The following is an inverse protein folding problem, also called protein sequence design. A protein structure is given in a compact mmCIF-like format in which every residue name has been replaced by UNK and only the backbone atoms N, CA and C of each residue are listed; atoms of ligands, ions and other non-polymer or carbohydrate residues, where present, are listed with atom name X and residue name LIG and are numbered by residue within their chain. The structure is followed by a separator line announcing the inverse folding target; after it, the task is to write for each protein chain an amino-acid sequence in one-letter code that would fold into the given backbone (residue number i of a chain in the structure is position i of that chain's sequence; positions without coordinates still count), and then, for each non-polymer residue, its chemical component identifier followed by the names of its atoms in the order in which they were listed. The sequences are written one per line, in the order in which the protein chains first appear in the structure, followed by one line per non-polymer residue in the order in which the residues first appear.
data_IF_935606732046
#
_entry.id   IF_935606732046
#
_cell.length_a   1.000
_cell.length_b   1.000
_cell.length_c   1.000
_cell.angle_alpha   90.00
_cell.angle_beta   90.00
_cell.angle_gamma   90.00
#
_symmetry.space_group_name_H-M   'P 1'
#
loop_
_entity.id
_entity.type
_entity.pdbx_description
1 polymer ?
#
# COMPACT_ATOMS: atom_id res chain seq x y z
N UNK A 1 13.95 6.57 49.01
CA UNK A 1 13.99 7.60 49.41
C UNK A 1 15.15 8.25 49.02
N UNK A 2 14.09 9.25 48.35
CA UNK A 2 15.07 11.05 47.94
C UNK A 2 13.86 12.14 47.95
N UNK A 3 14.50 13.05 49.13
CA UNK A 3 13.54 14.03 49.06
C UNK A 3 14.08 15.33 48.21
N UNK A 4 13.04 15.98 47.72
CA UNK A 4 13.04 17.09 47.32
C UNK A 4 12.56 18.15 48.01
N UNK A 5 13.34 19.60 48.39
CA UNK A 5 12.59 20.19 49.11
C UNK A 5 11.05 21.41 48.89
N UNK A 6 10.29 21.24 50.17
CA UNK A 6 9.04 22.19 50.13
C UNK A 6 9.71 23.72 49.73
N UNK A 7 9.61 24.31 48.62
CA UNK A 7 10.03 25.79 48.42
C UNK A 7 8.34 26.47 49.05
N UNK A 8 8.22 26.93 50.01
CA UNK A 8 6.89 27.85 50.91
C UNK A 8 7.49 29.35 50.37
N UNK A 9 6.37 29.67 48.60
CA UNK A 9 6.87 30.95 48.77
C UNK A 9 5.12 31.70 49.31
N UNK A 10 5.66 32.87 49.89
CA UNK A 10 4.99 33.90 50.61
C UNK A 10 3.56 34.11 49.94
N UNK A 11 2.40 34.24 50.64
CA UNK A 11 1.85 35.37 50.28
C UNK A 11 1.89 36.72 50.69
N UNK A 12 2.05 37.09 49.77
CA UNK A 12 1.77 38.53 49.61
C UNK A 12 0.21 39.06 49.42
N UNK A 13 -0.45 39.35 50.36
CA UNK A 13 -1.56 39.73 50.11
C UNK A 13 -1.66 41.49 50.23
N UNK A 14 -1.09 41.61 48.87
CA UNK A 14 -1.64 42.90 48.23
C UNK A 14 -2.67 43.25 47.83
N UNK A 15 -3.34 44.09 49.13
CA UNK A 15 -4.42 44.66 49.19
C UNK A 15 -4.35 45.93 47.61
N UNK A 16 -4.52 45.29 46.76
CA UNK A 16 -4.58 46.54 45.37
C UNK A 16 -6.03 46.98 45.48
N UNK A 17 -6.06 48.53 46.20
CA UNK A 17 -6.88 49.54 45.94
C UNK A 17 -7.34 49.66 44.96
N UNK A 18 -8.92 49.04 44.56
CA UNK A 18 -9.44 48.85 43.71
C UNK A 18 -9.65 50.76 43.77
N UNK A 19 -9.05 51.69 43.13
CA UNK A 19 -9.36 52.69 42.84
C UNK A 19 -10.28 52.23 41.47
N UNK A 20 -11.35 52.67 41.82
CA UNK A 20 -12.69 53.00 41.60
C UNK A 20 -12.27 54.72 41.05
N UNK A 21 -11.53 54.84 40.28
CA UNK A 21 -11.79 56.06 39.28
C UNK A 21 -12.98 55.91 38.37
N UNK A 22 -13.80 56.39 39.06
CA UNK A 22 -15.45 56.63 38.24
C UNK A 22 -15.13 57.98 36.96
N UNK A 23 -14.24 56.87 36.06
CA UNK A 23 -13.84 58.13 35.26
C UNK A 23 -15.51 57.90 34.04
N UNK A 24 -15.85 58.68 33.87
CA UNK A 24 -16.89 59.36 32.95
C UNK A 24 -16.41 59.07 31.83
N UNK A 25 -17.74 58.16 31.25
CA UNK A 25 -17.64 57.22 30.13
C UNK A 25 -17.36 58.75 29.28
N UNK A 26 -16.23 59.30 29.06
CA UNK A 26 -16.30 60.08 28.16
C UNK A 26 -16.59 59.12 26.08
N UNK A 27 -17.64 59.45 25.91
CA UNK A 27 -18.29 58.93 25.05
C UNK A 27 -17.02 58.95 23.46
N UNK A 28 -16.69 58.02 22.79
CA UNK A 28 -16.02 57.55 22.14
C UNK A 28 -15.71 58.75 20.62
N UNK A 29 -15.09 59.02 20.58
CA UNK A 29 -15.17 60.15 19.39
C UNK A 29 -15.39 59.32 17.76
N UNK A 30 -16.38 60.06 17.33
CA UNK A 30 -16.45 59.20 15.83
C UNK A 30 -15.08 58.49 15.38
N UNK A 31 -14.31 59.23 14.97
CA UNK A 31 -12.80 58.74 14.92
C UNK A 31 -12.79 57.33 15.13
N UNK A 32 -12.43 57.63 16.51
CA UNK A 32 -12.28 56.81 17.53
C UNK A 32 -12.44 55.13 17.42
N UNK A 33 -13.94 54.95 17.32
CA UNK A 33 -15.08 54.18 16.71
C UNK A 33 -14.93 53.62 15.43
N UNK A 34 -14.68 54.34 14.40
CA UNK A 34 -13.87 54.04 13.26
C UNK A 34 -12.53 53.58 12.66
N UNK A 35 -12.02 54.18 13.76
CA UNK A 35 -10.46 53.32 13.80
C UNK A 35 -10.58 51.90 14.93
N UNK A 36 -11.17 51.63 15.92
CA UNK A 36 -11.48 50.25 16.20
C UNK A 36 -12.10 49.61 15.42
N UNK A 37 -12.99 49.52 14.39
CA UNK A 37 -13.81 49.02 13.37
C UNK A 37 -12.93 48.33 12.46
N UNK A 38 -12.05 49.52 11.81
CA UNK A 38 -10.97 49.05 10.88
C UNK A 38 -9.74 47.73 11.52
N UNK A 39 -9.41 48.21 12.61
CA UNK A 39 -8.32 47.29 12.98
C UNK A 39 -8.96 45.90 13.23
N UNK A 40 -10.68 46.10 13.97
CA UNK A 40 -11.17 44.93 13.88
C UNK A 40 -11.08 44.05 12.96
N UNK A 41 -11.32 44.83 11.70
CA UNK A 41 -11.87 44.52 10.37
C UNK A 41 -10.14 43.43 10.04
N UNK A 42 -9.38 44.08 10.12
CA UNK A 42 -8.34 44.05 9.40
C UNK A 42 -7.64 42.72 10.32
N UNK A 43 -8.01 42.74 11.60
CA UNK A 43 -7.58 41.40 12.42
C UNK A 43 -8.45 40.23 12.46
N UNK A 44 -9.92 40.18 12.15
CA UNK A 44 -10.34 39.55 11.72
C UNK A 44 -10.42 38.73 10.26
N UNK A 45 -10.05 39.22 9.30
CA UNK A 45 -9.69 38.89 8.06
C UNK A 45 -8.68 38.36 8.01
N UNK A 46 -7.62 38.71 9.03
CA UNK A 46 -5.67 37.71 9.17
C UNK A 46 -6.45 36.58 9.74
N UNK A 47 -7.17 36.59 10.98
CA UNK A 47 -7.20 35.56 12.03
C UNK A 47 -8.11 33.98 10.95
N UNK A 48 -9.38 35.02 10.31
CA UNK A 48 -10.10 34.07 9.32
C UNK A 48 -9.05 33.22 8.06
N UNK A 49 -8.00 34.18 7.89
CA UNK A 49 -7.13 33.48 6.25
C UNK A 49 -6.59 32.54 7.15
N UNK A 50 -5.53 32.34 8.39
CA UNK A 50 -5.05 31.47 9.39
C UNK A 50 -5.80 29.89 9.54
N UNK A 51 -7.27 30.29 10.29
CA UNK A 51 -8.24 29.11 10.50
C UNK A 51 -8.44 28.32 8.91
N UNK A 52 -8.27 29.07 7.61
CA UNK A 52 -8.46 28.41 6.69
C UNK A 52 -7.18 27.60 5.73
N UNK A 53 -6.11 28.19 6.42
CA UNK A 53 -4.87 27.30 6.19
C UNK A 53 -4.61 26.12 7.06
N UNK A 54 -4.80 25.91 8.15
CA UNK A 54 -4.48 25.36 9.20
C UNK A 54 -6.10 24.40 8.89
N UNK A 55 -7.06 24.55 8.52
CA UNK A 55 -8.26 23.19 8.05
C UNK A 55 -7.90 22.97 6.60
N UNK A 56 -6.87 23.28 5.70
CA UNK A 56 -6.81 22.72 4.27
C UNK A 56 -5.37 21.96 4.70
N UNK A 57 -3.95 22.58 5.88
CA UNK A 57 -3.33 21.92 6.20
C UNK A 57 -3.74 20.57 6.80
N UNK A 58 -4.92 20.29 7.83
CA UNK A 58 -5.55 18.54 8.37
C UNK A 58 -5.92 18.04 7.45
N UNK A 59 -6.38 18.34 6.05
CA UNK A 59 -7.25 17.61 5.46
C UNK A 59 -5.99 16.96 4.29
N UNK A 60 -4.79 18.02 4.35
CA UNK A 60 -3.39 17.33 3.54
C UNK A 60 -2.86 16.10 4.62
N UNK A 61 -2.35 16.50 5.69
CA UNK A 61 -2.35 15.52 7.13
C UNK A 61 -2.78 14.15 6.23
N UNK A 62 -4.09 14.20 6.94
CA UNK A 62 -5.72 13.00 6.81
C UNK A 62 -4.90 12.36 5.56
N UNK A 63 -4.81 13.18 4.20
CA UNK A 63 -4.62 12.86 3.24
C UNK A 63 -3.03 11.95 3.05
N UNK A 64 -1.86 12.10 3.35
CA UNK A 64 -0.69 11.28 3.55
C UNK A 64 -1.00 10.53 4.37
N UNK A 65 -1.82 10.59 4.99
CA UNK A 65 -2.11 9.34 6.26
C UNK A 65 -2.26 8.49 6.18
N UNK A 66 -3.16 8.62 5.15
CA UNK A 66 -4.29 7.56 4.51
C UNK A 66 -4.02 6.61 3.00
N UNK A 67 -2.59 7.75 2.76
CA UNK A 67 -2.13 7.09 1.63
C UNK A 67 -0.66 5.93 2.35
N UNK A 68 -0.33 6.48 3.19
CA UNK A 68 1.02 5.98 4.50
C UNK A 68 0.39 4.26 5.06
N UNK A 69 -1.08 4.51 5.28
CA UNK A 69 -1.29 3.29 5.99
C UNK A 69 -2.08 2.15 4.72
N UNK A 70 -2.46 2.73 3.61
CA UNK A 70 -3.36 1.82 2.71
C UNK A 70 -1.77 1.15 1.95
N UNK A 71 -0.62 2.18 1.69
CA UNK A 71 0.59 1.55 1.06
C UNK A 71 1.26 0.57 2.00
N UNK A 72 1.16 0.51 3.45
CA UNK A 72 1.58 -0.15 4.52
C UNK A 72 0.62 -1.47 4.33
N UNK A 73 -0.73 -1.63 4.27
CA UNK A 73 -1.18 -2.55 4.15
C UNK A 73 -1.45 -3.28 2.86
N UNK A 74 -1.34 -2.37 1.84
CA UNK A 74 -1.34 -3.30 0.84
C UNK A 74 0.24 -3.73 0.70
N UNK A 75 1.13 -3.58 0.76
CA UNK A 75 2.36 -4.29 0.65
C UNK A 75 2.89 -5.12 1.48
N UNK A 76 2.03 -5.18 2.99
CA UNK A 76 2.15 -6.26 3.70
C UNK A 76 1.52 -7.81 3.35
N UNK A 77 0.64 -7.30 2.89
CA UNK A 77 -0.27 -8.99 2.52
C UNK A 77 -0.30 -9.17 0.95
N UNK A 78 -0.17 -8.00 -0.49
CA UNK A 78 -0.82 -8.57 -1.53
C UNK A 78 0.49 -8.95 -2.16
N UNK A 79 1.69 -8.94 -2.02
CA UNK A 79 2.80 -9.21 -2.85
C UNK A 79 2.93 -10.81 -2.08
N UNK A 80 2.73 -11.07 -1.17
CA UNK A 80 3.29 -12.19 -0.37
C UNK A 80 2.04 -12.91 -0.86
N UNK A 81 0.64 -12.84 -1.16
CA UNK A 81 -0.20 -13.72 -1.47
C UNK A 81 -0.04 -13.67 -3.21
N UNK A 82 0.33 -12.85 -3.67
CA UNK A 82 0.74 -12.72 -5.21
C UNK A 82 1.92 -13.92 -5.44
N UNK A 83 2.62 -13.58 -4.78
CA UNK A 83 3.78 -15.08 -4.82
C UNK A 83 3.47 -16.45 -4.65
N UNK A 84 2.54 -16.34 -3.83
CA UNK A 84 2.11 -17.98 -3.42
C UNK A 84 0.74 -17.95 -4.45
N UNK A 85 0.18 -17.00 -4.87
CA UNK A 85 -1.05 -17.76 -6.06
C UNK A 85 -0.25 -18.46 -6.81
N UNK A 86 -1.26 -19.61 -7.94
CA UNK A 86 -1.29 -19.84 -8.68
C UNK A 86 -1.48 -19.21 -10.26
N UNK A 87 -1.94 -19.10 -11.50
CA UNK A 87 -1.39 -18.54 -12.62
C UNK A 87 -3.11 -17.85 -12.70
N UNK A 88 -3.67 -18.65 -11.87
CA UNK A 88 -5.18 -18.15 -12.14
C UNK A 88 -5.71 -16.90 -11.13
N UNK A 89 -6.40 -16.03 -11.17
CA UNK A 89 -6.77 -14.98 -10.29
C UNK A 89 -8.07 -14.51 -10.71
N UNK A 90 -9.27 -15.00 -9.98
CA UNK A 90 -10.61 -14.55 -10.56
C UNK A 90 -10.93 -13.36 -9.51
N UNK A 91 -11.88 -12.67 -10.53
CA UNK A 91 -12.14 -11.39 -10.29
C UNK A 91 -13.83 -11.28 -10.42
N UNK A 92 -14.50 -12.56 -10.39
CA UNK A 92 -16.21 -12.62 -10.62
C UNK A 92 -16.48 -11.80 -9.04
N UNK A 93 -17.43 -10.86 -8.99
CA UNK A 93 -17.75 -10.14 -8.05
C UNK A 93 -18.82 -10.61 -6.89
N UNK A 94 -19.02 -11.98 -7.08
CA UNK A 94 -19.82 -12.82 -6.91
C UNK A 94 -19.26 -14.58 -5.70
N UNK A 95 -17.80 -14.42 -6.20
CA UNK A 95 -17.03 -15.48 -5.81
C UNK A 95 -16.79 -15.54 -4.42
N UNK A 96 -16.87 -16.57 -3.95
CA UNK A 96 -16.21 -16.64 -2.26
C UNK A 96 -15.07 -17.19 -2.08
N UNK A 97 -14.24 -17.14 -1.00
CA UNK A 97 -13.56 -17.73 -0.66
C UNK A 97 -13.32 -19.11 0.43
N UNK A 98 -14.23 -19.83 0.19
CA UNK A 98 -15.07 -20.65 1.40
C UNK A 98 -15.04 -21.83 0.89
N UNK A 99 -14.03 -22.17 -0.24
CA UNK A 99 -14.47 -23.79 -0.53
C UNK A 99 -16.23 -24.61 -1.01
N UNK A 100 -16.92 -23.37 -0.95
CA UNK A 100 -18.49 -23.58 -0.70
C UNK A 100 -18.95 -23.28 0.56
N UNK A 101 -19.22 -23.93 1.43
CA UNK A 101 -20.72 -23.01 2.53
C UNK A 101 -19.10 -22.44 3.71
N UNK A 102 -19.69 -21.16 3.62
CA UNK A 102 -18.64 -20.56 4.74
C UNK A 102 -18.62 -21.09 6.11
N UNK A 103 -17.23 -21.00 6.82
CA UNK A 103 -17.84 -21.03 8.90
C UNK A 103 -18.33 -20.18 9.11
N UNK A 104 -19.04 -20.36 10.31
CA UNK A 104 -20.00 -19.23 11.15
C UNK A 104 -19.28 -18.48 11.20
N UNK A 105 -19.42 -16.36 10.95
CA UNK A 105 -18.71 -15.78 11.42
C UNK A 105 -16.92 -15.47 10.18
N UNK A 106 -17.69 -16.25 9.52
CA UNK A 106 -16.48 -15.84 7.83
C UNK A 106 -17.22 -14.47 7.86
N UNK A 107 -16.27 -13.26 7.42
CA UNK A 107 -16.69 -12.32 6.94
C UNK A 107 -16.63 -12.06 5.49
N UNK A 108 -17.91 -12.69 4.69
CA UNK A 108 -17.42 -12.51 3.14
C UNK A 108 -18.54 -11.57 2.20
N UNK A 109 -18.47 -10.36 3.29
CA UNK A 109 -19.82 -9.23 2.69
C UNK A 109 -18.90 -8.68 1.21
N UNK A 110 -19.21 -7.85 0.91
CA UNK A 110 -19.15 -6.76 -0.34
C UNK A 110 -19.07 -7.32 -1.55
N UNK A 111 -18.33 -7.72 -2.73
CA UNK A 111 -18.12 -7.77 -3.76
C UNK A 111 -16.70 -8.27 -3.52
N UNK A 112 -16.06 -9.53 -4.38
CA UNK A 112 -14.55 -9.67 -5.01
C UNK A 112 -14.22 -8.37 -5.95
N UNK A 113 -13.24 -8.00 -5.29
CA UNK A 113 -11.97 -7.40 -6.24
C UNK A 113 -11.09 -8.88 -7.33
N UNK A 114 -10.89 -9.43 -6.21
CA UNK A 114 -9.55 -10.50 -6.61
C UNK A 114 -9.35 -11.56 -5.92
N UNK A 115 -9.38 -12.92 -6.52
CA UNK A 115 -9.32 -14.04 -5.95
C UNK A 115 -8.48 -14.81 -5.77
N UNK A 116 -6.80 -15.18 -5.06
CA UNK A 116 -6.26 -15.78 -5.47
C UNK A 116 -5.95 -17.27 -4.69
N UNK A 117 -5.77 -18.33 -5.30
CA UNK A 117 -5.10 -19.63 -3.94
C UNK A 117 -4.03 -20.31 -4.77
N UNK A 118 -3.57 -20.94 -4.05
CA UNK A 118 -2.62 -21.69 -3.81
C UNK A 118 -2.59 -23.05 -3.38
N UNK A 119 -1.79 -24.24 -3.07
CA UNK A 119 -1.48 -25.30 -2.32
C UNK A 119 -0.69 -25.46 -1.75
N UNK A 120 -0.33 -25.79 -0.28
CA UNK A 120 0.78 -26.33 0.76
C UNK A 120 0.99 -27.11 1.27
N UNK A 121 2.07 -27.92 1.39
CA UNK A 121 2.34 -29.36 1.78
C UNK A 121 2.33 -28.87 3.47
N UNK A 122 1.60 -29.29 4.47
CA UNK A 122 1.68 -29.23 6.07
C UNK A 122 1.80 -30.56 6.49
N UNK A 123 2.43 -30.51 7.63
CA UNK A 123 2.38 -32.06 8.40
C UNK A 123 1.20 -31.89 9.19
N UNK A 124 0.68 -32.99 9.09
CA UNK A 124 -0.71 -32.97 10.41
C UNK A 124 -0.48 -33.52 11.32
N UNK A 125 -0.98 -33.93 12.51
CA UNK A 125 -0.54 -34.03 13.68
C UNK A 125 -0.31 -35.83 13.83
N UNK A 126 -0.01 -36.45 13.07
CA UNK A 126 0.54 -37.80 12.61
C UNK A 126 2.00 -37.66 11.97
N UNK A 127 2.44 -36.61 12.09
CA UNK A 127 3.86 -36.26 10.97
C UNK A 127 3.92 -36.59 9.22
N UNK A 128 2.53 -36.82 9.18
CA UNK A 128 2.23 -37.37 7.72
C UNK A 128 1.91 -35.68 6.45
N UNK A 129 2.41 -35.76 5.23
CA UNK A 129 2.73 -34.52 5.30
C UNK A 129 1.18 -34.49 4.29
N UNK A 130 -0.30 -33.31 4.29
CA UNK A 130 -1.37 -33.43 3.62
C UNK A 130 -1.09 -32.00 3.09
N UNK A 131 -2.54 -32.24 2.35
CA UNK A 131 -2.07 -30.75 1.17
C UNK A 131 -3.50 -29.62 1.90
N UNK A 132 -2.86 -28.39 1.88
CA UNK A 132 -3.56 -26.85 2.11
C UNK A 132 -4.11 -26.50 1.44
N UNK A 133 -4.93 -26.50 0.81
CA UNK A 133 -5.10 -25.66 -0.21
C UNK A 133 -6.29 -24.25 0.66
N UNK A 134 -5.24 -22.82 0.46
CA UNK A 134 -5.45 -21.62 0.77
C UNK A 134 -6.11 -20.51 -0.53
N UNK A 135 -7.01 -20.17 0.21
CA UNK A 135 -7.59 -19.19 -1.31
C UNK A 135 -8.21 -17.78 -0.27
N UNK A 136 -7.51 -16.70 -0.81
CA UNK A 136 -7.67 -15.40 -0.32
C UNK A 136 -8.42 -14.20 -1.40
N UNK A 137 -9.19 -14.04 -1.03
CA UNK A 137 -10.41 -13.09 -1.28
C UNK A 137 -9.90 -11.43 -1.05
N UNK A 138 -9.69 -10.52 -1.61
CA UNK A 138 -9.83 -8.98 -1.75
C UNK A 138 -11.22 -8.49 -1.81
N UNK A 139 -11.97 -8.46 -0.82
CA UNK A 139 -13.24 -7.96 -0.90
C UNK A 139 -13.78 -6.26 -0.46
N UNK A 140 -14.25 -5.70 -1.82
CA UNK A 140 -14.75 -4.06 -1.35
C UNK A 140 -15.92 -3.97 -1.01
N UNK A 141 -16.14 -3.45 0.70
CA UNK A 141 -17.13 -3.71 1.32
C UNK A 141 -17.42 -2.29 1.94
N UNK A 142 -18.74 -2.36 2.25
CA UNK A 142 -19.23 -0.95 3.27
C UNK A 142 -19.73 -1.37 3.90
N UNK A 143 -18.85 -0.22 5.56
CA UNK A 143 -19.01 -1.16 6.75
C UNK A 143 -19.37 0.42 7.13
N UNK A 144 -20.60 0.59 7.69
CA UNK A 144 -21.66 1.77 8.12
C UNK A 144 -21.29 2.65 6.78
N UNK A 145 -20.92 3.92 7.20
CA UNK A 145 -20.44 4.94 5.75
C UNK A 145 -19.15 4.74 5.32
N UNK A 146 -17.86 3.95 5.86
CA UNK A 146 -16.62 3.55 4.83
C UNK A 146 -16.85 2.53 3.60
N UNK A 147 -16.39 2.94 2.87
CA UNK A 147 -15.52 1.54 1.84
C UNK A 147 -14.69 1.04 2.58
N UNK A 148 -14.67 0.07 2.93
CA UNK A 148 -13.04 -0.73 3.37
C UNK A 148 -12.96 -1.80 1.96
N UNK A 149 -11.10 -2.13 2.35
CA UNK A 149 -10.93 -3.41 1.55
C UNK A 149 -10.43 -4.23 2.52
N UNK A 150 -11.36 -5.58 2.50
CA UNK A 150 -11.05 -7.01 3.55
C UNK A 150 -10.07 -7.65 2.66
N UNK A 151 -9.42 -8.50 3.54
CA UNK A 151 -8.79 -9.48 3.05
C UNK A 151 -9.26 -10.91 3.76
N UNK A 152 -10.17 -11.63 3.29
CA UNK A 152 -10.52 -13.05 3.44
C UNK A 152 -9.87 -13.93 3.32
N UNK A 153 -8.93 -14.27 4.20
CA UNK A 153 -8.30 -16.07 3.89
C UNK A 153 -9.12 -17.12 4.54
N UNK A 154 -9.38 -18.12 3.50
CA UNK A 154 -10.15 -19.51 4.17
C UNK A 154 -9.10 -20.48 3.83
N UNK A 155 -8.50 -21.32 5.03
CA UNK A 155 -7.25 -22.15 4.51
C UNK A 155 -8.34 -23.64 4.36
N UNK A 156 -8.04 -24.42 3.52
CA UNK A 156 -8.71 -25.45 3.91
C UNK A 156 -7.36 -27.10 4.25
N UNK A 157 -7.98 -28.04 5.03
CA UNK A 157 -6.74 -28.73 5.81
C UNK A 157 -7.58 -29.99 6.11
N UNK A 158 -7.64 -31.45 5.29
CA UNK A 158 -8.34 -32.31 5.71
C UNK A 158 -9.71 -32.14 5.74
N UNK A 159 -10.64 -31.31 4.91
CA UNK A 159 -11.57 -30.86 4.90
C UNK A 159 -12.40 -30.04 5.52
N UNK A 160 -11.51 -30.18 6.55
CA UNK A 160 -11.49 -28.62 7.83
C UNK A 160 -11.61 -26.96 6.67
N UNK A 161 -12.20 -26.21 6.73
CA UNK A 161 -12.47 -25.14 6.80
C UNK A 161 -12.05 -23.82 7.39
N UNK A 162 -11.34 -23.52 7.63
CA UNK A 162 -10.85 -22.14 8.75
C UNK A 162 -10.80 -21.00 7.71
N UNK A 163 -11.41 -19.74 8.42
CA UNK A 163 -11.47 -18.21 7.60
C UNK A 163 -11.01 -17.38 8.44
N UNK A 164 -10.28 -16.16 7.99
CA UNK A 164 -9.81 -15.13 8.82
C UNK A 164 -9.93 -13.50 8.00
N UNK A 165 -10.45 -12.52 8.58
CA UNK A 165 -10.55 -11.37 7.97
C UNK A 165 -9.92 -10.68 8.68
N UNK A 166 -9.07 -10.20 7.92
CA UNK A 166 -8.69 -8.52 8.08
C UNK A 166 -8.69 -7.29 7.23
N UNK A 167 -8.73 -6.25 8.13
CA UNK A 167 -9.05 -5.35 6.74
C UNK A 167 -7.48 -4.54 6.26
N UNK A 168 -7.55 -4.17 5.06
CA UNK A 168 -6.06 -4.06 3.99
C UNK A 168 -6.54 -2.89 3.94
N UNK A 169 -7.36 -1.71 3.87
CA UNK A 169 -7.58 -0.94 3.45
C UNK A 169 -8.61 -0.17 3.50
N UNK A 170 -8.27 1.52 4.20
CA UNK A 170 -9.31 2.06 4.95
C UNK A 170 -9.89 3.06 4.37
N UNK A 171 -11.02 3.97 4.09
CA UNK A 171 -11.80 5.36 3.45
C UNK A 171 -10.99 5.26 1.61
N UNK A 172 -12.15 4.16 1.28
CA UNK A 172 -12.24 3.91 0.08
C UNK A 172 -12.82 5.16 -0.95
N UNK A 173 -12.65 5.30 -1.88
CA UNK A 173 -13.35 5.78 -3.05
C UNK A 173 -14.55 5.12 -3.22
N UNK A 174 -15.85 5.42 -3.27
CA UNK A 174 -17.17 5.48 -3.44
C UNK A 174 -17.21 4.66 -5.17
N UNK A 175 -17.84 3.80 -5.53
CA UNK A 175 -18.27 3.41 -7.25
C UNK A 175 -18.27 4.50 -7.84
N UNK A 176 -17.67 4.94 -9.13
CA UNK A 176 -17.83 5.93 -9.57
C UNK A 176 -19.26 6.28 -10.35
N UNK A 177 -19.72 5.35 -10.59
CA UNK A 177 -21.21 4.89 -10.97
C UNK A 177 -22.30 5.45 -9.73
N UNK A 178 -21.43 5.52 -8.57
CA UNK A 178 -23.00 5.77 -7.28
C UNK A 178 -23.37 4.17 -6.88
N UNK A 179 -23.41 3.11 -8.12
CA UNK A 179 -24.36 2.27 -7.49
C UNK A 179 -23.38 1.16 -6.90
N UNK A 180 -23.66 0.46 -5.78
CA UNK A 180 -22.86 -0.23 -4.91
C UNK A 180 -23.61 -1.29 -5.11
N UNK A 181 -23.79 -2.97 -5.66
CA UNK A 181 -24.17 -4.23 -5.43
C UNK A 181 -23.33 -5.20 -4.23
N UNK A 182 -23.33 -5.64 -3.63
CA UNK A 182 -22.58 -6.76 -2.93
C UNK A 182 -22.58 -8.38 -3.67
N UNK A 183 -21.35 -8.49 -4.24
CA UNK A 183 -21.82 -9.83 -5.19
C UNK A 183 -21.95 -9.23 -6.23
N UNK A 184 -22.32 -8.06 -6.95
CA UNK A 184 -22.79 -8.05 -8.30
C UNK A 184 -21.48 -6.84 -9.31
N UNK A 185 -21.24 -5.87 -8.42
CA UNK A 185 -20.66 -4.72 -8.83
C UNK A 185 -19.19 -5.18 -9.10
N UNK A 186 -18.21 -4.98 -10.24
CA UNK A 186 -16.74 -5.58 -9.96
C UNK A 186 -16.38 -4.89 -9.35
N UNK A 187 -15.29 -4.05 -7.87
CA UNK A 187 -14.58 -3.30 -8.11
C UNK A 187 -13.25 -2.71 -8.55
N UNK A 188 -13.31 -2.56 -9.69
CA UNK A 188 -11.74 -2.36 -10.53
C UNK A 188 -11.44 -1.19 -10.83
N UNK A 189 -11.99 -0.20 -9.79
CA UNK A 189 -11.73 0.95 -9.59
C UNK A 189 -10.27 0.74 -8.62
N UNK A 190 -10.71 -0.19 -7.32
CA UNK A 190 -9.50 -0.01 -6.48
C UNK A 190 -9.13 -0.87 -7.00
N UNK A 191 -8.71 -2.19 -6.95
CA UNK A 191 -8.37 -3.15 -8.13
C UNK A 191 -8.45 -4.16 -9.03
N UNK A 192 -7.26 -3.02 -10.10
CA UNK A 192 -6.84 -3.90 -11.27
C UNK A 192 -6.30 -4.97 -11.53
N UNK A 193 -6.84 -5.89 -12.10
CA UNK A 193 -6.01 -7.12 -12.33
C UNK A 193 -5.53 -7.09 -13.82
N UNK A 194 -4.25 -7.01 -14.23
CA UNK A 194 -4.04 -7.37 -15.75
C UNK A 194 -2.84 -8.12 -15.88
N UNK A 195 -2.42 -8.68 -17.55
CA UNK A 195 -1.66 -9.11 -17.64
C UNK A 195 -0.68 -7.93 -17.57
N UNK A 196 0.54 -8.64 -17.27
CA UNK A 196 1.62 -7.38 -17.35
C UNK A 196 2.05 -7.54 -18.72
N UNK A 197 2.39 -5.97 -19.20
CA UNK A 197 3.04 -5.67 -20.67
C UNK A 197 4.51 -6.80 -20.67
N UNK A 198 4.82 -7.17 -21.57
CA UNK A 198 6.17 -7.12 -22.33
C UNK A 198 7.11 -6.58 -21.75
N UNK A 199 7.71 -6.91 -21.20
CA UNK A 199 9.32 -5.86 -20.98
C UNK A 199 9.94 -5.51 -21.66
N UNK A 200 9.84 -6.11 -23.25
CA UNK A 200 10.33 -5.58 -24.60
C UNK A 200 9.56 -4.78 -25.19
N UNK A 201 8.43 -4.63 -24.61
CA UNK A 201 7.20 -3.53 -25.23
C UNK A 201 7.44 -2.23 -24.86
N UNK A 202 7.47 -1.15 -26.12
CA UNK A 202 8.24 -0.14 -26.63
C UNK A 202 7.13 0.65 -25.73
N UNK A 203 5.68 0.36 -25.69
CA UNK A 203 4.83 0.82 -25.15
C UNK A 203 3.85 0.69 -24.43
N UNK A 204 4.20 0.56 -22.86
CA UNK A 204 3.31 -0.11 -21.52
C UNK A 204 1.78 -0.37 -22.05
N UNK A 205 1.07 0.60 -22.84
CA UNK A 205 -0.25 0.42 -23.05
C UNK A 205 -0.87 -0.54 -23.62
N UNK A 206 0.22 -0.87 -24.71
CA UNK A 206 -0.33 -1.78 -25.90
C UNK A 206 -0.24 -4.12 -25.10
N UNK A 207 -1.39 -4.21 -25.03
CA UNK A 207 -1.92 -5.03 -25.28
C UNK A 207 -1.72 -6.36 -25.89
N UNK A 208 -1.63 -6.17 -27.27
CA UNK A 208 -1.70 -6.90 -28.16
C UNK A 208 -0.63 -6.40 -29.11
N UNK A 209 0.43 -7.12 -29.82
CA UNK A 209 1.56 -7.32 -30.96
C UNK A 209 0.91 -7.77 -31.81
N UNK A 210 0.06 -7.15 -33.27
CA UNK A 210 0.13 -7.94 -34.04
C UNK A 210 1.32 -7.73 -34.77
N UNK A 211 1.44 -8.83 -35.49
CA UNK A 211 2.89 -9.26 -36.26
C UNK A 211 3.74 -10.35 -35.85
N UNK A 212 3.69 -11.32 -35.85
CA UNK A 212 4.39 -12.51 -36.83
C UNK A 212 5.99 -12.26 -36.33
N UNK A 213 6.17 -12.27 -35.15
CA UNK A 213 7.32 -12.49 -34.13
C UNK A 213 6.74 -13.63 -33.28
N UNK A 214 7.86 -15.12 -33.12
CA UNK A 214 7.50 -16.04 -32.33
C UNK A 214 7.08 -15.43 -30.93
N UNK A 215 5.67 -16.38 -30.88
CA UNK A 215 4.28 -15.64 -29.32
C UNK A 215 6.24 -15.61 -28.60
N UNK A 216 6.36 -14.22 -28.05
CA UNK A 216 6.97 -13.86 -27.01
C UNK A 216 6.34 -14.15 -25.76
N UNK A 217 6.52 -15.49 -25.45
CA UNK A 217 5.55 -16.00 -24.05
C UNK A 217 5.32 -15.25 -23.04
N UNK A 218 3.78 -14.99 -23.00
CA UNK A 218 3.27 -14.47 -22.32
C UNK A 218 3.66 -14.81 -20.57
N UNK A 219 4.67 -14.15 -19.94
CA UNK A 219 4.98 -14.81 -18.71
C UNK A 219 3.65 -15.01 -17.74
N UNK A 220 3.08 -16.01 -17.17
CA UNK A 220 2.19 -16.74 -16.78
C UNK A 220 2.16 -15.70 -15.21
N UNK A 221 2.23 -14.55 -15.39
CA UNK A 221 2.22 -13.41 -14.13
C UNK A 221 0.88 -12.69 -14.57
N UNK A 222 0.79 -12.42 -13.07
CA UNK A 222 0.04 -11.04 -12.97
C UNK A 222 -0.04 -10.07 -12.31
N UNK A 223 -0.08 -8.80 -12.97
CA UNK A 223 -0.18 -7.25 -12.65
C UNK A 223 -1.47 -7.00 -12.06
N UNK A 224 -1.19 -6.50 -10.98
CA UNK A 224 -2.15 -5.82 -9.75
C UNK A 224 -2.19 -4.81 -9.40
N UNK A 225 -2.95 -3.52 -9.70
CA UNK A 225 -3.06 -2.53 -9.77
C UNK A 225 -3.79 -2.40 -8.36
N UNK A 226 -3.38 -1.75 -7.47
CA UNK A 226 -4.37 -0.99 -6.24
C UNK A 226 -4.34 0.63 -6.30
N UNK A 227 -5.38 1.46 -6.68
CA UNK A 227 -5.80 2.59 -6.53
C UNK A 227 -5.92 2.74 -4.93
N UNK A 228 -5.41 3.66 -4.85
CA UNK A 228 -5.58 4.35 -3.11
C UNK A 228 -5.84 6.02 -3.25
N UNK A 229 -6.84 6.30 -2.79
CA UNK A 229 -7.28 7.61 -2.37
C UNK A 229 -6.38 8.44 -1.04
N UNK A 230 -5.40 8.98 -1.30
CA UNK A 230 -5.04 9.41 0.00
C UNK A 230 -6.03 10.40 0.78
N UNK A 231 -7.31 10.95 -0.23
CA UNK A 231 -8.24 11.69 0.47
C UNK A 231 -8.00 13.40 -0.27
N UNK A 232 -8.73 14.16 -0.05
CA UNK A 232 -8.55 15.83 -0.73
C UNK A 232 -9.93 16.00 -1.68
N UNK A 233 -10.49 16.96 -1.25
CA UNK A 233 -11.92 17.58 -2.41
C UNK A 233 -11.28 17.78 -3.78
N UNK A 234 -10.28 17.66 -4.32
CA UNK A 234 -9.78 17.58 -5.55
C UNK A 234 -8.34 17.38 -5.89
N UNK A 235 -7.60 16.97 -7.22
CA UNK A 235 -6.95 16.46 -7.45
C UNK A 235 -6.08 17.28 -7.27
N UNK A 236 -4.72 16.79 -6.25
CA UNK A 236 -3.85 17.76 -5.73
C UNK A 236 -3.80 18.29 -4.30
N UNK A 237 -5.09 18.40 -3.72
CA UNK A 237 -5.15 18.74 -2.70
C UNK A 237 -4.99 17.92 -1.47
N UNK A 238 -3.61 17.35 -1.58
CA UNK A 238 -3.02 16.74 -0.20
C UNK A 238 -2.57 15.62 -0.26
N UNK A 239 -3.42 14.24 -0.90
CA UNK A 239 -3.49 13.31 -0.53
C UNK A 239 -3.52 12.28 -1.64
N UNK A 240 -4.17 13.12 -3.09
CA UNK A 240 -3.77 12.32 -4.49
C UNK A 240 -4.33 11.13 -4.57
N UNK A 241 -4.84 10.54 -5.34
CA UNK A 241 -4.86 8.93 -6.33
C UNK A 241 -3.67 8.90 -6.13
N UNK A 242 -3.00 7.58 -5.69
CA UNK A 242 -1.57 6.61 -5.55
C UNK A 242 -2.29 5.61 -6.41
N UNK A 243 -1.07 4.64 -6.79
CA UNK A 243 -1.26 3.59 -7.75
C UNK A 243 -0.01 2.87 -7.10
N UNK A 244 -0.66 1.59 -6.68
CA UNK A 244 0.53 0.64 -6.15
C UNK A 244 0.62 -0.45 -7.18
N UNK A 245 1.12 -0.75 -8.25
CA UNK A 245 1.72 -1.67 -9.17
C UNK A 245 2.81 -2.33 -9.06
N UNK A 246 1.34 -3.92 -8.30
CA UNK A 246 2.43 -5.17 -8.12
C UNK A 246 2.41 -6.13 -9.49
N UNK A 247 3.63 -6.32 -9.66
CA UNK A 247 3.17 -7.67 -10.55
C UNK A 247 4.33 -9.35 -10.10
N UNK A 248 3.51 -9.91 -9.91
CA UNK A 248 3.92 -11.19 -9.19
C UNK A 248 3.04 -12.43 -10.47
N UNK A 249 4.01 -13.45 -10.04
CA UNK A 249 3.11 -14.70 -10.59
C UNK A 249 4.32 -15.29 -11.89
N UNK A 250 3.83 -16.66 -12.07
CA UNK A 250 4.20 -17.01 -13.77
C UNK A 250 5.41 -17.87 -13.63
N UNK A 251 5.81 -18.52 -13.19
CA UNK A 251 6.31 -20.03 -13.96
C UNK A 251 5.86 -21.02 -13.22
N UNK A 252 5.19 -21.80 -13.87
CA UNK A 252 5.19 -23.42 -13.77
C UNK A 252 6.31 -24.54 -14.31
N UNK A 253 7.35 -24.86 -13.48
CA UNK A 253 8.15 -25.41 -13.85
C UNK A 253 8.24 -27.09 -12.79
N UNK A 254 7.94 -28.11 -13.18
CA UNK A 254 8.04 -29.75 -13.11
C UNK A 254 9.29 -30.05 -13.05
N UNK A 255 10.45 -29.34 -12.93
CA UNK A 255 11.99 -29.25 -13.07
C UNK A 255 12.45 -27.83 -12.94
N UNK A 256 13.43 -27.55 -11.88
CA UNK A 256 14.26 -26.35 -11.71
C UNK A 256 15.34 -27.36 -11.46
N UNK A 257 15.79 -26.73 -13.03
CA UNK A 257 17.37 -27.03 -13.32
C UNK A 257 18.57 -26.36 -12.74
N UNK A 258 19.28 -26.48 -11.72
CA UNK A 258 20.36 -26.13 -11.60
C UNK A 258 20.93 -24.51 -11.98
N UNK A 259 20.99 -25.03 -13.48
CA UNK A 259 21.11 -24.06 -14.52
C UNK A 259 20.41 -23.05 -15.55
N UNK A 260 19.11 -23.34 -15.03
CA UNK A 260 18.00 -22.79 -16.25
C UNK A 260 17.54 -21.26 -14.74
N UNK A 261 17.86 -19.85 -15.38
CA UNK A 261 17.40 -18.64 -15.08
C UNK A 261 16.11 -18.17 -15.46
N UNK A 262 15.77 -18.79 -16.42
CA UNK A 262 14.48 -18.65 -16.94
C UNK A 262 13.30 -18.37 -16.32
N UNK A 263 12.24 -17.66 -16.06
CA UNK A 263 11.52 -17.25 -15.07
C UNK A 263 11.72 -17.12 -13.39
N UNK A 264 12.45 -16.36 -12.85
CA UNK A 264 12.85 -16.08 -11.68
C UNK A 264 11.89 -15.37 -11.59
N UNK A 265 10.92 -15.12 -10.59
CA UNK A 265 9.85 -14.57 -10.04
C UNK A 265 10.03 -13.11 -9.98
N UNK A 266 9.72 -12.29 -11.08
CA UNK A 266 10.04 -10.76 -10.81
C UNK A 266 9.22 -10.48 -9.96
N UNK A 267 9.31 -10.22 -8.81
CA UNK A 267 8.46 -9.08 -8.01
C UNK A 267 8.93 -8.06 -8.04
N UNK A 268 8.64 -6.96 -8.88
CA UNK A 268 8.94 -5.47 -8.88
C UNK A 268 7.62 -4.96 -8.35
N UNK A 269 7.65 -4.64 -7.33
CA UNK A 269 6.37 -3.58 -6.71
C UNK A 269 6.94 -1.93 -7.33
N UNK A 270 6.59 -1.73 -8.51
CA UNK A 270 6.87 -0.20 -9.06
C UNK A 270 6.01 0.88 -8.06
N UNK A 271 6.94 0.89 -6.95
CA UNK A 271 6.30 2.07 -6.02
C UNK A 271 6.07 3.50 -6.65
N UNK A 272 4.89 4.00 -6.98
CA UNK A 272 4.94 5.57 -7.62
C UNK A 272 5.59 6.46 -6.22
N UNK A 273 6.99 7.09 -6.43
CA UNK A 273 7.38 8.10 -5.55
C UNK A 273 8.51 7.79 -4.49
N UNK A 274 8.23 6.41 -4.14
CA UNK A 274 9.88 6.38 -3.45
C UNK A 274 10.85 4.75 -3.51
N UNK A 275 11.38 5.49 -4.61
CA UNK A 275 12.54 4.42 -4.81
C UNK A 275 13.68 3.70 -3.53
N UNK A 276 13.59 2.12 -3.07
CA UNK A 276 13.70 1.73 -1.96
C UNK A 276 15.29 1.32 -2.49
N UNK A 277 16.40 1.17 -1.19
CA UNK A 277 17.60 0.67 -1.92
C UNK A 277 17.33 -0.57 -1.82
N UNK A 278 18.07 -1.34 -2.97
CA UNK A 278 18.19 -3.28 -3.03
C UNK A 278 19.31 -3.38 -3.19
N UNK A 279 20.03 -4.05 -2.00
CA UNK A 279 21.37 -4.42 -1.73
C UNK A 279 21.54 -6.06 -2.49
N UNK A 280 22.91 -6.51 -3.49
CA UNK A 280 22.80 -7.86 -3.73
C UNK A 280 24.13 -7.96 -3.44
N UNK A 281 24.26 -9.07 -2.63
CA UNK A 281 25.43 -9.64 -2.29
C UNK A 281 25.21 -11.25 -3.30
N UNK A 282 27.04 -10.92 -3.84
CA UNK A 282 27.47 -11.86 -4.95
C UNK A 282 28.75 -12.42 -4.55
N UNK A 283 28.73 -13.99 -4.30
CA UNK A 283 29.52 -14.73 -4.20
C UNK A 283 30.51 -14.92 -5.12
N UNK A 284 32.38 -14.55 -4.97
CA UNK A 284 32.91 -14.63 -6.01
C UNK A 284 34.17 -15.58 -5.49
N UNK A 285 33.60 -16.29 -4.78
CA UNK A 285 34.59 -17.35 -4.20
C UNK A 285 35.08 -18.88 -5.21
N UNK A 286 36.76 -19.05 -5.02
CA UNK A 286 37.15 -19.91 -5.96
C UNK A 286 35.88 -21.39 -6.03
N UNK A 287 34.76 -21.37 -5.22
CA UNK A 287 33.55 -22.61 -5.36
C UNK A 287 32.71 -22.02 -6.69
N UNK A 288 32.87 -21.25 -7.08
CA UNK A 288 32.30 -20.97 -8.18
C UNK A 288 32.85 -21.17 -9.86
N UNK A 289 32.78 -21.90 -10.13
CA UNK A 289 33.73 -22.19 -11.71
C UNK A 289 33.82 -20.89 -13.00
N UNK A 290 34.37 -20.33 -13.03
CA UNK A 290 34.48 -19.64 -14.12
C UNK A 290 33.25 -19.30 -15.66
N UNK A 291 33.12 -20.44 -16.01
CA UNK A 291 31.96 -20.76 -16.65
C UNK A 291 30.40 -19.99 -15.84
N UNK A 292 30.29 -20.64 -14.52
CA UNK A 292 29.24 -20.62 -13.30
C UNK A 292 28.77 -18.85 -12.92
N UNK A 293 29.83 -18.34 -13.04
CA UNK A 293 30.16 -17.16 -12.67
C UNK A 293 29.94 -15.94 -13.65
N UNK A 294 30.32 -16.49 -14.84
CA UNK A 294 29.53 -15.89 -16.25
C UNK A 294 28.42 -16.17 -16.33
N UNK A 295 27.37 -16.99 -15.91
CA UNK A 295 25.81 -16.67 -15.81
C UNK A 295 25.55 -16.06 -14.42
N UNK A 296 26.17 -15.87 -13.68
CA UNK A 296 25.52 -14.98 -12.13
C UNK A 296 26.49 -13.76 -12.28
N UNK A 297 26.66 -13.18 -13.56
CA UNK A 297 26.90 -11.96 -14.33
C UNK A 297 26.35 -11.04 -14.69
N UNK A 298 25.73 -12.68 -16.15
CA UNK A 298 24.50 -12.39 -16.86
C UNK A 298 23.40 -11.97 -15.91
N UNK A 299 22.97 -12.93 -14.82
CA UNK A 299 21.94 -12.74 -14.17
C UNK A 299 21.50 -11.03 -13.42
N UNK A 300 22.74 -10.87 -12.67
CA UNK A 300 22.92 -9.74 -11.96
C UNK A 300 22.64 -8.43 -13.26
N UNK A 301 23.22 -8.71 -14.57
CA UNK A 301 23.45 -7.77 -15.63
C UNK A 301 21.56 -7.64 -15.91
N UNK A 302 20.97 -8.40 -16.12
CA UNK A 302 19.17 -8.88 -16.62
C UNK A 302 18.51 -7.93 -15.03
N UNK A 303 19.06 -8.38 -14.30
CA UNK A 303 18.24 -7.59 -13.01
C UNK A 303 18.28 -5.86 -12.78
N UNK A 304 19.47 -6.31 -13.02
CA UNK A 304 20.09 -4.39 -12.95
C UNK A 304 19.44 -3.79 -14.35
N UNK A 305 19.00 -4.06 -15.44
CA UNK A 305 18.32 -3.76 -16.65
C UNK A 305 16.97 -3.51 -16.28
N UNK A 306 16.02 -4.42 -15.27
CA UNK A 306 14.84 -4.49 -14.83
C UNK A 306 14.43 -3.26 -14.13
N UNK A 307 15.30 -2.49 -13.35
CA UNK A 307 15.28 -1.34 -12.52
C UNK A 307 15.94 -0.30 -13.15
N UNK A 308 16.34 -0.08 -14.85
CA UNK A 308 16.60 0.98 -15.54
C UNK A 308 15.00 1.55 -15.59
N UNK A 309 15.00 3.24 -15.61
CA UNK A 309 14.31 4.25 -15.20
C UNK A 309 13.09 4.02 -14.10
N UNK A 310 13.33 3.35 -12.75
CA UNK A 310 12.82 3.31 -11.53
C UNK A 310 13.67 4.15 -11.34
N UNK A 311 12.76 4.83 -9.61
CA UNK A 311 13.85 5.45 -8.66
C UNK A 311 14.39 4.68 -7.71
N UNK A 312 14.76 3.36 -7.74
CA UNK A 312 15.16 2.32 -7.00
C UNK A 312 16.91 2.51 -6.92
N UNK A 313 17.41 2.76 -6.23
CA UNK A 313 19.24 2.63 -5.70
C UNK A 313 19.92 1.16 -5.99
N UNK A 314 20.43 0.55 -6.98
CA UNK A 314 20.67 -0.71 -6.47
C UNK A 314 22.12 -0.87 -6.15
N UNK A 315 22.82 -1.61 -5.10
CA UNK A 315 23.95 -1.85 -4.06
C UNK A 315 24.49 -3.10 -4.51
N UNK A 316 25.78 -3.24 -5.32
CA UNK A 316 25.97 -4.74 -5.57
C UNK A 316 27.18 -5.09 -4.42
N UNK A 317 27.55 -6.23 -4.45
CA UNK A 317 28.76 -6.10 -2.99
C UNK A 317 28.82 -8.01 -3.39
N UNK A 318 30.13 -7.56 -4.26
CA UNK A 318 30.61 -8.79 -4.41
C UNK A 318 31.14 -9.29 -3.24
N UNK A 319 31.67 -10.42 -2.74
CA UNK A 319 32.76 -10.97 -2.26
C UNK A 319 33.24 -12.51 -2.09
N UNK A 320 34.43 -12.19 -1.85
CA UNK A 320 35.15 -13.73 -1.86
C UNK A 320 35.95 -14.13 -0.52
N UNK A 321 37.32 -13.44 -0.24
CA UNK A 321 37.88 -13.34 0.78
C UNK A 321 37.56 -12.13 1.69
N UNK A 322 37.32 -10.61 0.34
CA UNK A 322 36.49 -9.17 1.57
C UNK A 322 36.00 -8.99 0.22
N UNK A 323 34.85 -8.22 0.85
CA UNK A 323 33.71 -7.40 0.48
C UNK A 323 33.83 -6.29 -0.06
N UNK A 324 33.93 -6.00 -1.06
CA UNK A 324 33.95 -4.86 -1.89
C UNK A 324 32.63 -4.47 -2.29
N UNK A 325 32.04 -2.91 -2.45
CA UNK A 325 30.74 -2.31 -2.93
C UNK A 325 31.02 -1.54 -3.88
N UNK A 326 29.97 -1.55 -5.10
CA UNK A 326 30.13 -1.00 -6.19
C UNK A 326 28.85 -0.45 -6.17
N UNK A 327 28.36 1.03 -5.81
CA UNK A 327 27.20 1.56 -6.19
C UNK A 327 27.21 2.35 -7.42
#
# INVERSE_FOLDING_TARGET
MCKHPFLRQSRQTRKLRTNRVAGRDEGMTLVELLISIALTGIIVTALSGAVVVIMNQQSTSNGRLNNARAENGAGLWIPGDLASAGQNVDTSPSINSCFGTCPVGADIGGSNAMMLSWSTLVANGSGQSVTKLTQVSYRYVLVGDEYQLIRVQCDQTEGTVTCRTNVVLHNLDSPPDGNFTAGVTVPDWIIKVSTPPDPLAIDPTVTTIEGDAPAVAVKNAQRVVVTVNGGGKSAGAGGGTNQISLSAGGTNRTLIDSTSMQGAPSLIAARSLCGGSITLIIDRSGSIGSTDFAKVKAAVGQFVTMFVGTPVRLKLVPFDTVASTVG
#
